data_IF_914271817572
#
_entry.id   IF_914271817572
#
_cell.length_a   1.000
_cell.length_b   1.000
_cell.length_c   1.000
_cell.angle_alpha   90.00
_cell.angle_beta   90.00
_cell.angle_gamma   90.00
#
_symmetry.space_group_name_H-M   'P 1'
#
loop_
_entity.id
_entity.type
_entity.pdbx_description
1 polymer ?
#
# COMPACT_ATOMS: atom_id res chain seq x y z
N UNK A 1 -20.27 -0.83 25.73
CA UNK A 1 -20.92 0.59 25.71
C UNK A 1 -21.46 0.39 24.65
N UNK A 2 -23.10 0.41 24.22
CA UNK A 2 -23.84 0.10 22.84
C UNK A 2 -23.16 1.79 21.98
N UNK A 3 -23.39 1.35 20.69
CA UNK A 3 -22.34 2.40 19.71
C UNK A 3 -23.76 3.27 19.56
N UNK A 4 -23.43 5.35 19.30
CA UNK A 4 -24.48 5.90 18.93
C UNK A 4 -24.63 5.87 17.54
N UNK A 5 -26.15 5.55 17.18
CA UNK A 5 -26.65 5.69 15.53
C UNK A 5 -25.68 6.08 14.73
N UNK A 6 -25.68 7.61 14.89
CA UNK A 6 -24.93 8.33 14.26
C UNK A 6 -23.15 8.13 13.20
N UNK A 7 -22.54 7.22 14.54
CA UNK A 7 -21.54 6.78 14.54
C UNK A 7 -21.72 5.09 13.48
N UNK A 8 -22.52 4.58 13.55
CA UNK A 8 -23.04 3.54 12.63
C UNK A 8 -23.79 3.75 11.45
N UNK A 9 -24.61 5.15 11.22
CA UNK A 9 -24.90 5.47 9.87
C UNK A 9 -23.32 5.76 9.00
N UNK A 10 -22.49 6.40 9.29
CA UNK A 10 -21.39 7.01 8.66
C UNK A 10 -20.09 6.66 8.77
N UNK A 11 -19.98 4.97 9.13
CA UNK A 11 -19.32 4.10 8.72
C UNK A 11 -20.21 3.13 7.63
N UNK A 12 -21.49 3.30 7.86
CA UNK A 12 -21.95 2.25 6.72
C UNK A 12 -22.43 1.33 7.42
N UNK A 13 -22.69 0.70 8.82
CA UNK A 13 -22.47 -0.43 9.61
C UNK A 13 -23.90 -0.31 10.12
N UNK A 14 -24.93 0.35 9.92
CA UNK A 14 -26.31 0.93 10.63
C UNK A 14 -26.90 0.20 9.49
N UNK A 15 -28.20 -0.83 9.91
CA UNK A 15 -28.67 -1.85 9.21
C UNK A 15 -29.99 -1.36 8.93
N UNK A 16 -30.15 -1.53 7.70
CA UNK A 16 -30.95 -1.12 6.78
C UNK A 16 -32.64 -1.51 6.83
N UNK A 17 -33.24 -1.81 8.07
CA UNK A 17 -34.32 -2.49 8.33
C UNK A 17 -35.63 -2.00 6.96
N UNK A 18 -35.53 -2.64 5.70
CA UNK A 18 -36.78 -3.09 5.01
C UNK A 18 -37.75 -3.41 5.94
N UNK A 19 -38.80 -2.55 6.31
CA UNK A 19 -40.25 -3.25 7.10
C UNK A 19 -40.57 -4.43 5.69
N UNK A 20 -41.28 -4.77 6.42
CA UNK A 20 -42.12 -6.38 6.20
C UNK A 20 -43.15 -5.64 4.51
N UNK A 21 -43.66 -5.05 5.15
CA UNK A 21 -44.33 -4.38 4.02
C UNK A 21 -44.00 -3.85 2.56
N UNK A 22 -42.55 -2.98 3.08
CA UNK A 22 -41.42 -2.76 1.90
C UNK A 22 -41.66 -4.05 0.60
N UNK A 23 -41.29 -5.14 1.17
CA UNK A 23 -40.65 -6.55 0.62
C UNK A 23 -42.14 -6.85 0.09
N UNK A 24 -43.16 -7.03 1.01
CA UNK A 24 -44.81 -7.74 0.31
C UNK A 24 -45.02 -6.47 -0.64
N UNK A 25 -44.85 -5.21 -0.64
CA UNK A 25 -45.11 -4.01 -1.75
C UNK A 25 -43.85 -4.58 -3.17
N UNK A 26 -42.93 -4.92 -2.74
CA UNK A 26 -42.28 -5.45 -4.12
C UNK A 26 -42.21 -6.25 -4.53
N UNK A 27 -42.99 -7.64 -3.10
CA UNK A 27 -43.06 -8.83 -4.42
C UNK A 27 -44.60 -8.63 -5.09
N UNK A 28 -45.43 -8.20 -4.27
CA UNK A 28 -46.83 -7.80 -4.93
C UNK A 28 -46.68 -6.69 -6.59
N UNK A 29 -45.32 -6.14 -6.93
CA UNK A 29 -45.76 -5.85 -7.93
C UNK A 29 -44.82 -6.26 -8.80
N UNK A 30 -43.93 -7.57 -8.78
CA UNK A 30 -43.15 -8.62 -9.30
C UNK A 30 -44.57 -9.43 -10.50
N UNK A 31 -46.02 -9.62 -9.74
CA UNK A 31 -46.91 -10.81 -9.87
C UNK A 31 -47.75 -9.83 -10.59
N UNK A 32 -47.77 -8.06 -10.53
CA UNK A 32 -48.82 -7.85 -11.65
C UNK A 32 -48.76 -7.40 -13.42
N UNK A 33 -47.11 -7.61 -13.83
CA UNK A 33 -47.21 -7.56 -15.26
C UNK A 33 -46.90 -8.76 -15.59
N UNK A 34 -48.23 -9.50 -16.19
CA UNK A 34 -47.87 -9.93 -17.52
C UNK A 34 -48.79 -9.84 -17.99
N UNK A 35 -49.14 -8.72 -19.05
CA UNK A 35 -49.51 -8.14 -19.84
C UNK A 35 -49.25 -8.10 -21.20
N UNK A 36 -49.43 -9.13 -22.19
CA UNK A 36 -48.74 -9.12 -23.46
C UNK A 36 -48.47 -7.43 -24.01
N UNK A 37 -47.61 -8.06 -24.59
CA UNK A 37 -47.38 -6.61 -25.77
C UNK A 37 -46.75 -7.30 -26.78
N UNK A 38 -46.90 -7.60 -28.44
CA UNK A 38 -46.11 -7.67 -29.21
C UNK A 38 -45.14 -7.05 -29.86
N UNK A 39 -44.20 -7.76 -30.50
CA UNK A 39 -42.75 -8.35 -31.35
C UNK A 39 -43.19 -6.81 -32.32
N UNK A 40 -42.37 -5.95 -32.47
CA UNK A 40 -42.31 -5.42 -33.73
C UNK A 40 -40.74 -4.61 -33.65
N UNK A 41 -40.44 -4.43 -35.05
CA UNK A 41 -39.24 -4.86 -35.34
C UNK A 41 -37.95 -4.25 -35.16
N UNK A 42 -36.31 -4.64 -35.03
CA UNK A 42 -35.10 -4.36 -34.31
C UNK A 42 -34.80 -4.16 -35.71
N UNK A 43 -34.11 -2.88 -35.95
CA UNK A 43 -33.19 -1.90 -36.66
C UNK A 43 -31.84 -2.28 -35.69
N UNK A 44 -31.14 -2.68 -36.72
CA UNK A 44 -29.49 -2.84 -35.87
C UNK A 44 -29.12 -1.99 -35.53
N UNK A 45 -28.14 -2.39 -34.14
CA UNK A 45 -26.89 -1.54 -33.93
C UNK A 45 -26.03 -2.50 -34.15
N UNK A 46 -24.74 -2.11 -34.62
CA UNK A 46 -23.72 -3.15 -34.82
C UNK A 46 -22.75 -2.90 -33.81
N UNK A 47 -22.25 -4.22 -33.52
CA UNK A 47 -21.49 -4.30 -32.32
C UNK A 47 -20.11 -4.03 -32.22
N UNK A 48 -19.38 -2.68 -32.92
CA UNK A 48 -17.95 -2.60 -32.74
C UNK A 48 -18.83 -0.99 -32.82
N UNK A 49 -19.11 -0.07 -31.89
CA UNK A 49 -19.20 0.70 -31.21
C UNK A 49 -19.36 0.70 -29.58
N UNK A 50 -19.10 -0.35 -28.73
CA UNK A 50 -19.01 -0.40 -26.96
C UNK A 50 -18.00 -0.84 -26.62
N UNK A 51 -17.73 0.08 -25.51
CA UNK A 51 -16.20 -0.17 -24.83
C UNK A 51 -16.41 -1.78 -24.27
N UNK A 52 -14.86 -1.83 -24.00
CA UNK A 52 -15.02 -3.45 -23.90
C UNK A 52 -15.04 -3.72 -22.47
N UNK A 53 -16.05 -3.49 -21.12
CA UNK A 53 -16.52 -3.88 -20.46
C UNK A 53 -17.80 -4.30 -20.53
N UNK A 54 -18.48 -4.11 -21.45
CA UNK A 54 -20.10 -3.89 -21.81
C UNK A 54 -20.32 -5.57 -22.44
N UNK A 55 -19.98 -6.19 -21.69
CA UNK A 55 -20.57 -7.87 -21.98
C UNK A 55 -21.04 -8.66 -21.18
N UNK A 56 -22.63 -8.79 -21.30
CA UNK A 56 -22.83 -9.92 -20.16
C UNK A 56 -22.60 -10.79 -20.26
N UNK A 57 -22.28 -11.87 -19.59
CA UNK A 57 -22.47 -13.14 -19.21
C UNK A 57 -23.32 -14.26 -19.65
N UNK A 58 -23.66 -14.92 -20.79
CA UNK A 58 -24.44 -15.23 -21.18
C UNK A 58 -25.11 -16.48 -20.20
N UNK A 59 -26.20 -16.13 -19.68
CA UNK A 59 -27.12 -17.38 -18.87
C UNK A 59 -27.60 -18.85 -19.79
N UNK A 60 -26.42 -19.86 -19.05
CA UNK A 60 -27.16 -21.29 -19.90
C UNK A 60 -28.44 -21.39 -19.20
N UNK A 61 -29.31 -21.50 -20.08
CA UNK A 61 -30.69 -22.15 -20.40
C UNK A 61 -30.71 -23.81 -19.63
N UNK A 62 -31.96 -23.86 -18.53
CA UNK A 62 -31.96 -25.16 -17.81
C UNK A 62 -32.78 -25.72 -19.24
N UNK A 63 -32.85 -27.10 -19.35
CA UNK A 63 -33.96 -28.36 -19.94
C UNK A 63 -34.11 -29.39 -18.92
N UNK A 64 -35.26 -29.45 -18.71
CA UNK A 64 -36.44 -30.30 -18.32
C UNK A 64 -36.22 -31.67 -19.38
N UNK A 65 -36.64 -33.15 -19.52
CA UNK A 65 -37.23 -33.58 -18.49
C UNK A 65 -36.94 -35.06 -18.34
N UNK A 66 -37.36 -36.16 -17.83
CA UNK A 66 -38.38 -36.76 -16.77
C UNK A 66 -37.66 -38.21 -16.32
N UNK A 67 -38.90 -38.88 -15.40
CA UNK A 67 -38.88 -39.41 -14.20
C UNK A 67 -38.79 -40.90 -13.59
N UNK A 68 -38.92 -41.60 -12.77
CA UNK A 68 -39.06 -42.78 -11.65
C UNK A 68 -37.73 -42.95 -10.92
N UNK A 69 -37.97 -43.43 -9.80
CA UNK A 69 -38.67 -43.93 -8.44
C UNK A 69 -38.22 -43.41 -7.08
N UNK A 70 -39.37 -43.82 -6.73
CA UNK A 70 -39.23 -43.71 -5.21
C UNK A 70 -38.55 -45.11 -4.41
N UNK A 71 -37.85 -45.10 -2.76
CA UNK A 71 -37.57 -45.68 -2.00
C UNK A 71 -37.38 -44.79 -1.21
N UNK A 72 -38.18 -44.99 0.54
CA UNK A 72 -38.18 -44.44 1.71
C UNK A 72 -36.46 -44.03 2.43
N UNK A 73 -37.11 -43.18 3.75
CA UNK A 73 -36.56 -43.37 4.88
C UNK A 73 -36.73 -44.45 5.87
N UNK A 74 -36.33 -44.55 6.94
CA UNK A 74 -36.02 -44.06 8.16
C UNK A 74 -34.63 -44.19 8.77
N UNK A 75 -33.60 -43.00 9.76
CA UNK A 75 -34.56 -42.96 10.90
C UNK A 75 -33.09 -42.93 11.95
N UNK A 76 -32.80 -41.62 12.51
CA UNK A 76 -32.22 -41.68 13.91
C UNK A 76 -31.24 -42.59 14.55
N UNK A 77 -30.41 -42.13 15.21
CA UNK A 77 -29.72 -42.32 16.01
C UNK A 77 -28.62 -41.21 16.66
N UNK A 78 -28.60 -41.01 17.67
CA UNK A 78 -27.62 -39.78 18.32
C UNK A 78 -26.81 -40.72 19.44
N UNK A 79 -25.30 -40.12 19.79
CA UNK A 79 -24.28 -40.28 19.90
C UNK A 79 -23.60 -41.39 21.24
N UNK A 80 -22.43 -42.22 20.83
CA UNK A 80 -22.02 -42.74 21.93
C UNK A 80 -20.35 -42.14 21.92
N UNK A 81 -20.08 -42.04 22.85
CA UNK A 81 -18.61 -41.22 23.61
C UNK A 81 -17.99 -42.18 23.93
N UNK A 82 -16.96 -42.40 23.18
CA UNK A 82 -15.68 -42.88 24.00
C UNK A 82 -14.17 -42.57 24.08
N UNK A 83 -13.79 -42.95 25.16
CA UNK A 83 -12.61 -42.01 25.73
C UNK A 83 -11.09 -42.06 25.11
N UNK A 84 -10.21 -41.08 25.88
CA UNK A 84 -8.86 -40.68 25.34
C UNK A 84 -8.57 -42.52 25.55
N UNK A 85 -7.28 -42.08 24.01
CA UNK A 85 -5.70 -43.00 25.03
C UNK A 85 -4.40 -42.61 24.20
N UNK A 86 -3.86 -41.79 25.07
CA UNK A 86 -2.37 -41.18 24.54
C UNK A 86 -1.80 -42.72 24.19
N UNK A 87 -0.82 -42.17 23.44
CA UNK A 87 0.67 -43.31 23.28
C UNK A 87 2.24 -42.54 23.92
N UNK A 88 3.09 -42.58 24.60
CA UNK A 88 3.92 -41.72 25.45
C UNK A 88 5.26 -42.38 24.44
N UNK A 89 6.32 -42.34 24.77
CA UNK A 89 7.35 -41.42 24.04
C UNK A 89 8.69 -42.66 23.10
N UNK A 90 8.84 -42.03 21.96
CA UNK A 90 9.95 -43.31 21.34
C UNK A 90 11.40 -42.61 21.60
N UNK A 91 12.45 -43.33 22.67
CA UNK A 91 13.57 -42.88 22.41
C UNK A 91 14.79 -42.87 21.46
N UNK A 92 15.41 -42.11 21.26
CA UNK A 92 16.84 -42.08 20.85
C UNK A 92 17.63 -43.05 20.48
N UNK A 93 18.03 -42.27 19.12
CA UNK A 93 19.28 -42.95 18.47
C UNK A 93 20.25 -42.21 18.19
N UNK A 94 21.41 -42.28 18.43
CA UNK A 94 23.17 -41.94 18.97
C UNK A 94 23.83 -41.36 17.31
N UNK A 95 23.82 -40.43 17.16
CA UNK A 95 25.49 -40.18 16.42
C UNK A 95 26.75 -40.51 16.47
N UNK A 96 27.23 -40.57 16.30
CA UNK A 96 28.98 -40.40 16.57
C UNK A 96 29.66 -39.37 15.70
N UNK A 97 30.66 -38.73 16.02
CA UNK A 97 31.24 -37.50 15.41
C UNK A 97 32.93 -38.13 15.07
N UNK A 98 33.12 -37.96 13.88
CA UNK A 98 34.12 -36.50 14.70
C UNK A 98 34.90 -35.86 13.45
N UNK A 99 35.28 -34.81 14.23
CA UNK A 99 37.10 -33.71 13.48
C UNK A 99 36.40 -32.76 12.61
N UNK A 100 37.01 -31.54 12.83
CA UNK A 100 37.49 -30.26 12.41
C UNK A 100 38.53 -30.74 11.50
N UNK A 101 38.95 -29.09 10.34
CA UNK A 101 38.95 -28.19 10.98
C UNK A 101 39.00 -27.04 10.17
N UNK A 102 39.68 -26.03 11.14
CA UNK A 102 39.51 -24.40 10.40
C UNK A 102 39.91 -24.17 8.65
N UNK A 103 39.42 -23.25 8.40
CA UNK A 103 39.84 -22.43 7.34
C UNK A 103 39.50 -20.81 7.13
N UNK A 104 40.52 -20.02 7.79
CA UNK A 104 40.33 -18.40 7.13
C UNK A 104 40.75 -18.20 5.69
N UNK A 105 40.25 -17.22 5.26
CA UNK A 105 41.08 -16.90 4.18
C UNK A 105 40.88 -17.18 2.81
N UNK A 106 40.95 -15.71 2.03
CA UNK A 106 40.83 -15.66 0.19
C UNK A 106 39.98 -15.39 -0.47
N UNK A 107 39.76 -14.49 -0.66
CA UNK A 107 38.95 -13.71 -2.33
C UNK A 107 39.89 -13.97 -3.44
N UNK A 108 38.98 -14.98 -4.28
CA UNK A 108 39.37 -14.73 -6.00
C UNK A 108 38.82 -14.73 -6.76
N UNK A 109 38.76 -13.41 -7.49
CA UNK A 109 38.53 -12.69 -8.84
C UNK A 109 38.40 -14.04 -9.58
N UNK A 110 36.98 -13.69 -10.55
CA UNK A 110 36.60 -14.64 -12.00
C UNK A 110 36.96 -13.63 -12.85
N UNK A 111 38.08 -13.93 -13.46
CA UNK A 111 38.15 -13.59 -15.32
C UNK A 111 38.48 -15.42 -15.51
N UNK A 112 37.35 -15.16 -16.47
CA UNK A 112 37.88 -16.14 -17.68
C UNK A 112 36.10 -16.48 -18.44
N UNK A 113 36.50 -15.61 -19.58
CA UNK A 113 35.11 -15.77 -20.57
C UNK A 113 36.13 -16.08 -22.14
N UNK A 114 35.33 -17.08 -22.58
CA UNK A 114 36.45 -17.74 -23.78
C UNK A 114 36.69 -16.71 -24.83
N UNK A 115 37.03 -16.63 -26.01
CA UNK A 115 37.43 -16.05 -27.03
C UNK A 115 36.54 -16.71 -28.30
N UNK A 116 35.58 -15.98 -28.77
CA UNK A 116 35.06 -16.39 -29.81
C UNK A 116 33.76 -15.28 -30.40
N UNK A 117 33.41 -14.16 -30.55
CA UNK A 117 32.66 -13.08 -31.55
C UNK A 117 32.84 -11.98 -31.43
N UNK A 118 33.82 -11.46 -32.30
CA UNK A 118 34.26 -10.30 -32.90
C UNK A 118 33.69 -10.26 -34.10
N UNK A 119 32.43 -9.10 -33.94
CA UNK A 119 31.62 -9.11 -35.41
C UNK A 119 32.51 -8.41 -36.24
N UNK A 120 32.84 -8.76 -37.79
CA UNK A 120 33.79 -8.27 -38.87
C UNK A 120 33.02 -6.76 -39.88
N UNK A 121 34.12 -6.08 -38.74
CA UNK A 121 33.42 -4.44 -39.41
C UNK A 121 34.84 -3.57 -39.29
N UNK A 122 35.86 -4.32 -39.84
CA UNK A 122 37.05 -3.33 -39.09
C UNK A 122 37.91 -4.16 -40.21
N UNK A 123 37.93 -4.28 -41.20
CA UNK A 123 39.42 -4.02 -42.00
C UNK A 123 39.09 -2.97 -43.16
N UNK A 124 40.19 -2.35 -42.53
CA UNK A 124 41.28 -0.90 -43.56
C UNK A 124 42.26 -0.70 -42.98
N UNK A 125 43.29 -1.68 -43.40
CA UNK A 125 45.01 -1.30 -43.40
C UNK A 125 44.71 0.32 -44.58
N UNK A 126 45.64 0.98 -43.70
CA UNK A 126 45.66 2.42 -44.54
C UNK A 126 46.24 3.45 -43.69
N UNK A 127 47.72 3.15 -43.87
CA UNK A 127 48.68 4.04 -43.54
C UNK A 127 49.14 5.37 -42.77
N UNK A 128 49.94 5.19 -42.15
CA UNK A 128 50.75 6.55 -41.10
C UNK A 128 51.73 5.89 -40.72
N UNK A 129 53.15 5.94 -40.68
CA UNK A 129 54.28 6.60 -40.03
C UNK A 129 53.57 7.63 -39.09
N UNK A 130 53.29 7.43 -37.84
CA UNK A 130 52.67 8.12 -36.87
C UNK A 130 53.98 8.07 -35.84
N UNK A 131 54.96 9.53 -35.04
CA UNK A 131 55.77 9.21 -34.86
C UNK A 131 55.28 8.72 -32.78
N UNK A 132 55.74 8.25 -32.48
CA UNK A 132 55.92 7.46 -30.99
C UNK A 132 55.70 8.47 -30.16
N UNK A 133 56.77 9.35 -30.53
CA UNK A 133 56.38 10.66 -29.68
C UNK A 133 55.41 11.35 -29.09
N UNK A 134 54.46 11.25 -30.72
CA UNK A 134 53.35 12.31 -30.36
C UNK A 134 52.23 11.77 -29.49
N UNK A 135 52.07 10.14 -29.83
CA UNK A 135 51.07 9.30 -28.29
C UNK A 135 51.94 9.52 -27.34
N UNK A 136 52.86 9.51 -26.85
CA UNK A 136 54.19 10.24 -25.68
C UNK A 136 53.51 11.48 -25.33
N UNK A 137 53.37 12.65 -26.20
CA UNK A 137 53.03 13.57 -25.61
C UNK A 137 51.90 14.03 -25.51
N UNK A 138 50.68 13.28 -26.23
CA UNK A 138 49.22 13.18 -26.01
C UNK A 138 48.66 12.59 -24.25
N UNK A 139 49.64 11.49 -24.44
CA UNK A 139 49.47 11.11 -22.74
C UNK A 139 50.44 11.40 -22.21
N UNK A 140 51.18 12.59 -22.38
CA UNK A 140 51.96 13.35 -20.88
C UNK A 140 50.97 14.52 -21.06
N UNK A 141 50.26 15.10 -22.11
CA UNK A 141 49.11 16.33 -21.77
C UNK A 141 48.31 15.64 -20.34
N UNK A 142 48.00 14.43 -20.97
CA UNK A 142 46.86 13.80 -19.95
C UNK A 142 46.75 13.22 -18.91
N UNK A 143 48.72 13.50 -18.78
CA UNK A 143 49.08 13.01 -17.66
C UNK A 143 49.13 14.50 -16.37
N UNK A 144 49.34 15.12 -16.68
CA UNK A 144 49.91 16.20 -16.74
C UNK A 144 48.75 17.52 -16.36
N UNK A 145 47.54 17.33 -16.99
CA UNK A 145 46.08 18.01 -16.77
C UNK A 145 45.87 17.71 -15.30
N UNK A 146 45.88 18.37 -14.01
CA UNK A 146 45.78 17.59 -13.48
C UNK A 146 44.20 17.88 -13.20
N UNK A 147 43.56 16.74 -11.88
CA UNK A 147 42.05 16.89 -11.40
C UNK A 147 42.69 18.11 -10.64
N UNK A 148 42.15 19.32 -11.25
CA UNK A 148 41.68 20.32 -11.26
C UNK A 148 40.34 20.30 -11.23
N UNK A 149 39.36 20.38 -10.37
CA UNK A 149 38.26 20.59 -9.85
C UNK A 149 37.02 20.74 -10.44
N UNK A 150 36.65 19.28 -11.49
CA UNK A 150 35.57 19.30 -11.76
C UNK A 150 34.58 19.90 -10.89
N UNK A 151 33.94 21.13 -10.98
CA UNK A 151 32.99 22.36 -10.03
C UNK A 151 32.60 20.89 -9.04
N UNK A 152 32.79 20.59 -7.82
CA UNK A 152 31.81 19.86 -7.23
C UNK A 152 30.40 20.93 -7.02
N UNK A 153 29.33 20.28 -7.58
CA UNK A 153 27.84 20.53 -8.14
C UNK A 153 27.64 20.27 -6.19
N UNK A 154 27.13 21.40 -5.67
CA UNK A 154 27.46 21.94 -4.36
C UNK A 154 26.41 20.57 -3.25
N UNK A 155 26.81 19.75 -3.20
CA UNK A 155 26.03 18.53 -2.59
C UNK A 155 25.24 19.32 -1.41
N UNK A 156 23.80 18.62 -1.94
CA UNK A 156 22.63 19.37 -1.77
C UNK A 156 22.32 19.33 -0.32
N UNK A 157 22.00 19.70 0.44
CA UNK A 157 21.83 19.36 1.72
C UNK A 157 20.87 18.48 2.56
N UNK A 158 21.34 17.87 3.17
CA UNK A 158 21.00 16.54 3.93
C UNK A 158 19.60 16.77 4.38
N UNK A 159 18.32 15.90 4.00
CA UNK A 159 17.40 15.95 4.05
C UNK A 159 17.03 16.00 5.38
N UNK A 160 17.68 15.86 6.39
CA UNK A 160 17.56 15.62 8.08
C UNK A 160 17.04 17.30 8.49
N UNK A 161 18.27 18.23 7.38
CA UNK A 161 18.29 19.80 7.58
C UNK A 161 16.89 20.83 7.16
N UNK A 162 16.60 19.86 6.37
CA UNK A 162 15.68 20.67 5.66
C UNK A 162 14.88 21.27 6.36
N UNK A 163 13.95 22.69 5.93
CA UNK A 163 12.84 23.23 6.53
C UNK A 163 12.05 22.50 5.67
N UNK A 164 10.44 23.40 5.98
CA UNK A 164 9.11 22.71 5.71
C UNK A 164 9.59 23.24 3.98
N UNK A 165 9.53 24.27 3.06
CA UNK A 165 9.41 24.72 2.72
C UNK A 165 10.60 24.21 1.38
N UNK A 166 12.17 24.30 2.05
CA UNK A 166 12.68 23.17 1.32
C UNK A 166 12.35 22.28 1.45
N UNK A 167 12.15 21.12 1.96
CA UNK A 167 12.01 19.92 2.03
C UNK A 167 10.48 19.38 0.69
N UNK A 168 9.25 20.51 0.93
CA UNK A 168 8.69 20.38 0.07
C UNK A 168 9.28 20.77 -1.44
N UNK A 169 10.10 21.96 -1.47
CA UNK A 169 10.90 21.71 -3.03
C UNK A 169 11.44 20.52 -3.26
N UNK A 170 12.32 20.09 -2.54
CA UNK A 170 13.00 18.66 -2.36
C UNK A 170 12.43 17.72 -3.40
N UNK A 171 11.40 17.09 -3.10
CA UNK A 171 10.16 16.43 -2.89
C UNK A 171 9.61 16.46 -4.30
N UNK A 172 9.22 17.86 -4.71
CA UNK A 172 8.56 18.38 -6.27
C UNK A 172 9.84 17.91 -7.31
N UNK A 173 11.05 17.91 -6.97
CA UNK A 173 12.26 17.89 -7.97
C UNK A 173 12.66 16.38 -7.31
N UNK A 174 12.64 15.55 -6.63
CA UNK A 174 13.11 14.21 -6.63
C UNK A 174 13.21 13.74 -7.61
N UNK A 175 14.32 12.88 -8.10
CA UNK A 175 14.91 11.98 -8.93
C UNK A 175 15.40 10.65 -8.77
N UNK A 176 14.99 10.48 -7.25
CA UNK A 176 16.20 9.40 -6.63
C UNK A 176 15.66 7.81 -7.22
N UNK A 177 14.44 7.59 -7.37
CA UNK A 177 14.12 6.51 -7.81
C UNK A 177 13.51 6.60 -9.26
N UNK A 178 12.89 5.39 -9.71
CA UNK A 178 12.42 5.53 -11.09
C UNK A 178 11.19 5.18 -11.17
N UNK A 179 10.57 5.87 -10.35
CA UNK A 179 9.39 6.25 -10.15
C UNK A 179 8.73 7.41 -10.45
N UNK A 180 9.76 8.49 -11.02
CA UNK A 180 10.45 9.78 -11.22
C UNK A 180 9.60 9.86 -12.66
N UNK A 181 9.55 8.63 -13.40
CA UNK A 181 9.60 8.93 -14.94
C UNK A 181 8.14 8.82 -15.31
N UNK A 182 7.17 8.18 -14.02
CA UNK A 182 5.67 7.91 -14.84
C UNK A 182 5.33 8.95 -14.01
N UNK A 183 5.19 9.29 -13.17
CA UNK A 183 4.35 10.41 -12.10
C UNK A 183 4.21 11.25 -12.95
N UNK A 184 2.96 12.10 -12.80
CA UNK A 184 2.38 13.41 -13.48
C UNK A 184 3.14 14.59 -12.81
N UNK A 185 3.10 14.14 -11.29
CA UNK A 185 3.23 14.99 -10.45
C UNK A 185 3.50 14.29 -8.42
N UNK A 186 4.60 14.72 -8.00
CA UNK A 186 4.92 14.26 -6.60
C UNK A 186 3.44 14.65 -5.43
N UNK A 187 2.96 13.61 -4.61
CA UNK A 187 2.04 14.23 -3.65
C UNK A 187 2.58 13.94 -2.63
N UNK A 188 2.87 15.54 -2.00
CA UNK A 188 4.21 15.17 -0.88
C UNK A 188 3.44 14.95 0.82
N UNK A 189 1.84 15.63 0.48
CA UNK A 189 1.35 15.34 1.60
C UNK A 189 -0.10 16.86 1.85
N UNK A 190 -0.93 16.83 2.66
CA UNK A 190 -1.70 18.05 2.82
C UNK A 190 -2.32 18.10 4.34
N UNK A 191 -2.45 18.97 4.79
CA UNK A 191 -2.93 19.48 5.83
C UNK A 191 -2.60 20.32 6.93
N UNK A 192 -2.94 20.05 8.32
CA UNK A 192 -2.56 21.25 9.27
C UNK A 192 -0.77 20.80 9.74
N UNK A 193 0.03 22.23 9.69
CA UNK A 193 1.28 21.94 9.60
C UNK A 193 1.95 21.58 11.51
N UNK A 194 0.72 22.12 12.20
CA UNK A 194 0.67 21.66 13.38
C UNK A 194 0.06 20.87 14.12
N UNK A 195 -0.28 19.62 12.93
CA UNK A 195 -1.51 18.74 13.35
C UNK A 195 -0.92 17.44 14.44
N UNK A 196 -1.44 17.74 15.87
CA UNK A 196 -1.26 15.95 16.69
C UNK A 196 -1.47 15.00 15.85
N UNK A 197 -2.25 14.48 15.03
CA UNK A 197 -2.69 13.93 13.96
C UNK A 197 -2.01 13.29 12.82
N UNK A 198 -0.67 12.58 12.39
CA UNK A 198 -0.44 11.94 11.80
C UNK A 198 -1.32 10.86 10.92
N UNK A 199 -1.60 10.89 9.37
CA UNK A 199 -2.57 9.89 8.73
C UNK A 199 -1.43 9.18 7.86
N UNK A 200 -0.59 8.22 7.40
CA UNK A 200 0.10 8.04 6.35
C UNK A 200 -0.15 6.38 5.77
N UNK A 201 -0.55 7.10 4.39
CA UNK A 201 -1.00 6.02 3.44
C UNK A 201 0.14 5.04 2.64
N UNK A 202 0.41 4.42 1.89
CA UNK A 202 0.98 3.34 1.09
C UNK A 202 2.01 3.97 0.32
N UNK A 203 1.18 4.91 -0.90
CA UNK A 203 1.71 5.57 -2.16
C UNK A 203 -0.03 6.50 -2.67
N UNK A 204 0.68 7.15 -3.55
CA UNK A 204 -0.60 7.77 -4.34
C UNK A 204 -0.76 6.65 -5.27
N UNK A 205 -2.35 6.86 -5.48
CA UNK A 205 -2.91 6.31 -6.58
C UNK A 205 -3.09 7.65 -7.92
N UNK A 206 -3.82 7.04 -9.01
CA UNK A 206 -4.07 8.00 -9.70
C UNK A 206 -4.62 8.97 -9.83
N UNK A 207 -5.65 9.17 -9.21
CA UNK A 207 -6.07 10.63 -8.85
C UNK A 207 -5.24 11.37 -7.93
N UNK A 208 -4.61 10.93 -7.17
CA UNK A 208 -3.82 11.90 -6.24
C UNK A 208 -2.46 11.88 -7.31
N UNK A 209 -1.93 11.04 -8.46
CA UNK A 209 -1.14 11.93 -9.06
C UNK A 209 -1.66 13.05 -9.51
N UNK A 210 -2.59 12.80 -10.23
CA UNK A 210 -3.35 14.03 -11.20
C UNK A 210 -3.37 15.17 -10.28
N UNK A 211 -3.78 15.41 -9.46
CA UNK A 211 -4.11 16.40 -8.50
C UNK A 211 -3.07 16.81 -7.36
N UNK A 212 -2.17 16.00 -7.02
CA UNK A 212 -0.77 16.27 -6.29
C UNK A 212 -1.16 16.30 -4.55
N UNK A 213 -2.57 15.61 -4.28
CA UNK A 213 -3.19 15.63 -2.99
C UNK A 213 -3.20 14.16 -2.78
N UNK A 214 -3.08 13.70 -1.78
CA UNK A 214 -3.57 12.74 -1.05
C UNK A 214 -4.70 11.96 -0.55
N UNK A 215 -4.96 10.59 -0.78
CA UNK A 215 -6.56 10.58 -0.79
C UNK A 215 -7.72 11.74 -1.10
N UNK A 216 -7.19 11.57 -2.28
CA UNK A 216 -8.78 12.04 -3.03
C UNK A 216 -9.41 11.24 -4.00
N UNK A 217 -9.12 10.25 -4.15
CA UNK A 217 -10.51 9.41 -4.45
C UNK A 217 -11.69 8.92 -3.72
N UNK A 218 -12.17 7.16 -4.19
CA UNK A 218 -13.30 7.07 -2.69
C UNK A 218 -12.73 6.73 -1.77
N UNK A 219 -11.29 5.99 -1.80
CA UNK A 219 -10.41 5.83 -0.36
C UNK A 219 -10.54 7.09 0.55
N UNK A 220 -10.28 8.07 -0.48
CA UNK A 220 -10.43 9.58 0.29
C UNK A 220 -11.74 9.91 0.98
N UNK A 221 -12.84 9.33 -0.02
CA UNK A 221 -14.12 10.02 0.90
C UNK A 221 -14.57 8.79 1.47
N UNK A 222 -14.09 7.84 2.17
CA UNK A 222 -14.08 6.83 3.05
C UNK A 222 -12.99 7.38 4.26
N UNK A 223 -12.15 7.93 4.20
CA UNK A 223 -11.35 7.97 4.88
C UNK A 223 -12.03 9.58 5.82
N UNK A 224 -12.48 10.53 4.82
CA UNK A 224 -12.90 11.40 5.39
C UNK A 224 -14.33 11.26 6.41
N UNK A 225 -14.50 9.96 5.91
CA UNK A 225 -15.93 10.18 7.03
C UNK A 225 -15.30 9.21 8.44
N UNK A 226 -14.40 8.23 8.01
CA UNK A 226 -13.92 7.92 9.36
C UNK A 226 -13.24 8.99 10.25
N UNK A 227 -12.70 10.21 9.68
CA UNK A 227 -12.19 10.85 10.14
C UNK A 227 -13.32 11.94 11.27
N UNK A 228 -14.52 12.43 10.41
CA UNK A 228 -15.66 12.61 10.85
C UNK A 228 -16.36 12.30 12.18
N UNK A 229 -16.37 10.81 12.53
CA UNK A 229 -17.05 9.76 12.78
C UNK A 229 -16.26 10.11 14.47
N UNK A 230 -14.68 10.42 14.29
CA UNK A 230 -13.22 10.26 14.95
C UNK A 230 -13.67 11.64 15.97
N UNK A 231 -14.61 12.69 15.33
CA UNK A 231 -14.30 14.09 15.32
C UNK A 231 -13.34 14.60 15.13
N UNK A 232 -12.60 14.42 14.19
CA UNK A 232 -11.78 14.94 13.24
C UNK A 232 -11.62 15.06 11.76
N UNK A 233 -11.35 16.47 11.80
CA UNK A 233 -11.23 16.92 10.04
C UNK A 233 -10.66 16.96 9.39
N UNK A 234 -10.16 16.46 8.02
CA UNK A 234 -8.93 16.93 7.02
C UNK A 234 -8.52 18.52 7.16
N UNK A 235 -7.30 18.95 7.36
CA UNK A 235 -7.08 20.27 7.51
C UNK A 235 -6.76 21.09 8.83
N UNK A 236 -7.12 20.31 9.85
CA UNK A 236 -8.05 20.84 11.16
C UNK A 236 -7.25 19.90 12.11
N UNK A 237 -6.10 20.03 12.72
CA UNK A 237 -5.54 19.13 13.29
C UNK A 237 -4.99 17.73 13.40
N UNK A 238 -4.62 17.65 11.45
CA UNK A 238 -4.67 16.28 10.81
C UNK A 238 -3.78 16.49 9.91
N UNK A 239 -2.63 15.70 9.58
CA UNK A 239 -1.95 15.71 8.52
C UNK A 239 -1.86 14.47 7.74
N UNK A 240 -2.04 14.40 6.27
CA UNK A 240 -1.81 13.01 5.56
C UNK A 240 -1.07 13.02 4.59
N UNK A 241 -0.10 11.74 4.52
CA UNK A 241 1.41 11.60 3.91
C UNK A 241 0.82 10.11 3.56
N UNK A 242 1.71 9.92 2.29
CA UNK A 242 2.09 8.26 2.16
C UNK A 242 3.61 8.03 2.53
N UNK A 243 3.88 7.01 2.27
CA UNK A 243 5.71 6.38 2.64
C UNK A 243 6.61 6.84 1.46
N UNK A 244 5.30 6.85 0.42
CA UNK A 244 6.33 7.17 -1.16
C UNK A 244 5.58 8.29 -1.74
N UNK A 245 6.12 9.48 -2.52
CA UNK A 245 5.39 10.65 -3.17
C UNK A 245 5.34 10.42 -4.41
N UNK A 246 5.47 9.22 -4.81
CA UNK A 246 5.23 9.20 -6.51
C UNK A 246 4.25 7.91 -6.49
N UNK A 247 3.48 7.60 -7.59
CA UNK A 247 2.22 6.53 -8.37
C UNK A 247 3.52 5.59 -8.52
N UNK A 248 3.39 4.39 -8.28
CA UNK A 248 3.51 3.49 -8.84
C UNK A 248 3.67 2.26 -10.06
N UNK A 249 4.11 2.53 -11.40
CA UNK A 249 3.41 2.07 -12.55
C UNK A 249 2.18 1.07 -11.66
N UNK A 250 1.20 1.44 -12.51
CA UNK A 250 -0.39 0.04 -12.73
C UNK A 250 -0.49 0.23 -10.88
N UNK A 251 -0.17 0.76 -10.20
CA UNK A 251 -0.81 0.96 -8.66
C UNK A 251 -0.12 -0.33 -8.04
N UNK A 252 1.03 -1.34 -8.56
CA UNK A 252 1.52 -2.35 -7.68
C UNK A 252 2.32 -1.33 -6.63
N UNK A 253 2.45 -2.56 -5.90
CA UNK A 253 3.05 -2.59 -4.85
C UNK A 253 4.59 -1.84 -5.43
N UNK A 254 4.82 -0.95 -3.76
CA UNK A 254 6.36 -0.51 -3.49
C UNK A 254 7.51 -1.60 -3.90
N UNK A 255 8.24 -1.35 -4.69
CA UNK A 255 9.94 -1.82 -4.30
C UNK A 255 10.62 -1.69 -3.28
N UNK A 256 11.50 -2.08 -2.51
CA UNK A 256 12.50 -1.88 -1.51
C UNK A 256 13.17 -0.69 -1.43
N UNK A 257 13.92 -0.66 -2.57
CA UNK A 257 14.74 0.56 -2.76
C UNK A 257 13.83 2.28 -3.48
N UNK A 258 12.66 1.88 -3.91
CA UNK A 258 12.04 2.61 -3.77
C UNK A 258 11.60 3.47 -2.58
N UNK A 259 11.01 2.17 -1.42
CA UNK A 259 11.00 2.98 -0.23
C UNK A 259 11.79 3.80 0.45
N UNK A 260 13.02 2.74 0.43
CA UNK A 260 14.46 3.49 0.74
C UNK A 260 14.59 5.02 0.58
N UNK A 261 14.15 5.20 -0.65
CA UNK A 261 14.65 6.41 -1.22
C UNK A 261 13.24 7.39 -0.90
N UNK A 262 12.48 7.00 -0.46
CA UNK A 262 11.36 7.70 0.06
C UNK A 262 10.99 8.13 1.65
N UNK A 263 11.70 6.57 2.28
CA UNK A 263 11.08 6.89 3.86
C UNK A 263 11.85 8.37 4.40
N UNK A 264 13.42 9.07 4.31
CA UNK A 264 13.93 9.83 4.44
C UNK A 264 13.06 11.33 4.47
N UNK A 265 12.14 11.19 3.27
CA UNK A 265 11.09 12.42 2.98
C UNK A 265 9.70 12.59 4.39
N UNK A 266 9.69 11.37 4.34
CA UNK A 266 8.14 11.22 5.60
C UNK A 266 9.23 11.32 7.20
N UNK A 267 10.01 10.75 7.46
CA UNK A 267 11.00 10.66 8.73
C UNK A 267 11.37 11.97 8.74
N UNK A 268 11.64 13.24 7.76
CA UNK A 268 11.81 14.66 8.50
C UNK A 268 9.90 15.14 8.44
N UNK A 269 9.57 14.49 7.34
CA UNK A 269 8.11 15.37 7.78
C UNK A 269 7.81 14.86 9.14
N UNK A 270 7.54 13.74 10.11
CA UNK A 270 7.12 13.21 11.21
C UNK A 270 8.28 14.71 12.10
N UNK A 271 9.31 14.88 11.80
CA UNK A 271 10.46 15.45 13.22
C UNK A 271 10.36 16.99 13.06
N UNK A 272 9.37 17.61 11.73
CA UNK A 272 9.05 18.85 11.32
C UNK A 272 8.00 18.78 11.87
N UNK A 273 6.75 18.28 11.93
CA UNK A 273 5.36 18.61 12.70
C UNK A 273 5.25 17.93 14.30
N UNK A 274 6.01 16.55 14.52
CA UNK A 274 6.24 16.08 15.80
C UNK A 274 4.57 16.10 15.97
N UNK A 275 3.95 15.02 15.40
CA UNK A 275 2.47 14.79 15.94
C UNK A 275 2.49 13.88 17.28
N UNK A 276 1.12 13.88 18.07
CA UNK A 276 0.88 12.79 18.90
C UNK A 276 0.99 11.54 19.09
N UNK A 277 0.18 11.48 17.44
CA UNK A 277 0.27 10.20 17.09
C UNK A 277 -0.01 9.52 15.64
N UNK A 278 0.78 8.45 15.34
CA UNK A 278 0.33 8.42 13.92
C UNK A 278 -0.61 7.33 13.49
N UNK A 279 -1.35 7.55 12.73
CA UNK A 279 -2.05 6.32 11.90
C UNK A 279 -1.71 5.78 10.74
N UNK A 280 -1.11 4.53 10.88
CA UNK A 280 -1.01 4.02 9.27
C UNK A 280 -2.07 2.97 9.01
N UNK A 281 -1.84 2.92 7.56
CA UNK A 281 -3.21 2.60 6.70
C UNK A 281 -2.18 1.91 5.79
N UNK A 282 -2.50 0.22 5.94
CA UNK A 282 -2.36 -0.83 4.95
C UNK A 282 -1.03 -1.62 5.54
N UNK A 283 -0.98 -2.56 4.86
CA UNK A 283 -0.10 -3.31 5.20
C UNK A 283 1.01 -2.85 4.90
N UNK A 284 1.10 -2.39 3.55
CA UNK A 284 2.95 -1.95 3.38
C UNK A 284 3.22 -0.61 3.81
N UNK A 285 2.64 0.16 4.61
CA UNK A 285 3.00 1.41 4.98
C UNK A 285 3.10 0.62 6.29
N UNK A 286 2.33 0.29 7.14
CA UNK A 286 2.95 -0.24 8.40
C UNK A 286 4.26 -1.60 8.52
N UNK A 287 4.57 -2.41 7.70
CA UNK A 287 5.36 -3.09 7.34
C UNK A 287 6.68 -2.34 7.03
N UNK A 288 6.44 -0.82 6.34
CA UNK A 288 7.86 -0.36 5.72
C UNK A 288 7.95 1.25 7.33
N UNK A 289 7.13 1.57 7.77
CA UNK A 289 7.67 2.09 9.50
C UNK A 289 7.94 1.92 10.44
N UNK A 290 7.17 -0.02 10.77
CA UNK A 290 7.49 -0.89 12.03
C UNK A 290 8.75 -1.34 11.43
N UNK A 291 9.30 -1.31 9.77
CA UNK A 291 10.76 -2.38 9.43
C UNK A 291 10.12 -4.12 10.11
N UNK A 292 9.46 -4.24 9.39
CA UNK A 292 8.83 -5.90 10.14
C UNK A 292 8.13 -6.40 8.65
N UNK A 293 8.03 -7.71 8.45
CA UNK A 293 7.43 -8.46 7.57
C UNK A 293 5.93 -9.31 8.53
N UNK A 294 5.11 -8.24 9.65
CA UNK A 294 4.25 -9.19 10.21
C UNK A 294 2.99 -8.54 9.38
N UNK A 295 2.13 -9.90 9.51
CA UNK A 295 0.51 -9.56 8.58
C UNK A 295 -0.21 -8.14 9.51
N UNK A 296 -0.89 -7.52 8.94
CA UNK A 296 -1.82 -6.46 9.24
C UNK A 296 -2.49 -7.08 10.16
N UNK A 297 -3.04 -7.99 10.09
CA UNK A 297 -3.60 -8.92 11.46
C UNK A 297 -3.33 -8.69 12.49
N UNK A 298 -1.58 -8.79 13.04
CA UNK A 298 -1.28 -9.36 13.38
C UNK A 298 -0.87 -7.73 14.33
N UNK A 299 -0.41 -6.83 13.41
CA UNK A 299 -0.18 -5.62 13.78
C UNK A 299 -1.19 -4.34 14.25
N UNK A 300 -2.52 -5.00 14.12
CA UNK A 300 -3.25 -4.50 14.45
C UNK A 300 -3.95 -4.23 15.97
N UNK A 301 -4.88 -3.44 16.85
CA UNK A 301 -4.91 -3.92 17.96
C UNK A 301 -4.31 -3.69 19.54
N UNK A 302 -3.08 -2.77 18.58
CA UNK A 302 -2.19 -2.43 20.05
C UNK A 302 -1.15 -1.55 19.26
N UNK A 303 -0.28 -0.90 20.43
CA UNK A 303 0.08 0.86 20.41
C UNK A 303 1.87 0.28 19.87
N UNK A 304 2.48 0.95 18.28
CA UNK A 304 3.46 0.54 18.17
C UNK A 304 4.76 2.29 18.17
N UNK A 305 5.78 2.13 18.05
CA UNK A 305 6.31 3.38 18.11
C UNK A 305 7.08 3.81 16.75
N UNK A 306 7.30 5.03 16.41
CA UNK A 306 7.76 5.66 15.18
C UNK A 306 8.78 6.82 15.73
N UNK A 307 9.98 6.53 15.50
CA UNK A 307 10.96 8.08 16.02
C UNK A 307 10.03 8.91 17.32
N UNK A 308 9.67 8.23 18.09
CA UNK A 308 9.41 8.35 19.62
C UNK A 308 7.39 8.65 19.47
N UNK A 309 6.63 8.50 18.54
CA UNK A 309 5.61 8.92 18.50
C UNK A 309 4.60 7.71 18.21
N UNK A 310 3.85 7.30 19.30
CA UNK A 310 3.02 6.58 19.18
C UNK A 310 2.22 6.41 17.94
N UNK A 311 2.32 4.93 17.62
CA UNK A 311 1.46 4.49 16.04
C UNK A 311 0.70 3.42 16.08
N UNK A 312 -0.43 3.56 15.86
CA UNK A 312 -1.52 2.75 15.58
C UNK A 312 -1.59 2.15 14.22
N UNK A 313 -1.54 1.23 13.87
CA UNK A 313 -2.16 0.34 12.43
C UNK A 313 -3.85 -0.20 12.12
N UNK A 314 -4.01 0.47 11.05
CA UNK A 314 -5.38 0.32 10.40
C UNK A 314 -5.53 -0.57 9.10
N UNK A 315 -6.65 -0.68 9.04
CA UNK A 315 -7.01 -1.05 7.53
C UNK A 315 -6.87 -0.15 6.24
N UNK A 316 -6.56 0.23 5.20
CA UNK A 316 -6.42 1.26 4.37
C UNK A 316 -7.73 0.70 3.61
N UNK A 317 -8.48 2.22 3.79
CA UNK A 317 -9.38 2.77 3.37
C UNK A 317 -10.16 1.99 1.99
N UNK A 318 -8.97 1.87 0.75
CA UNK A 318 -9.39 1.41 -0.17
C UNK A 318 -9.57 -0.36 -0.36
N UNK A 319 -9.05 -0.88 0.93
CA UNK A 319 -9.59 -2.42 0.90
C UNK A 319 -10.85 -2.42 2.06
N UNK A 320 -10.75 -1.50 2.67
CA UNK A 320 -11.96 -1.38 3.66
C UNK A 320 -13.45 -1.18 2.24
N UNK A 321 -13.32 -0.54 1.43
CA UNK A 321 -14.55 -0.80 0.07
C UNK A 321 -14.95 -1.95 -0.48
N UNK A 322 -13.47 -3.03 -0.13
CA UNK A 322 -14.32 -3.92 -0.53
C UNK A 322 -14.59 -5.06 0.05
N UNK A 323 -13.99 -4.75 1.28
CA UNK A 323 -14.56 -5.94 2.34
C UNK A 323 -15.19 -4.97 3.66
N UNK A 324 -16.32 -4.66 3.42
CA UNK A 324 -16.95 -4.36 4.16
C UNK A 324 -17.39 -4.65 5.56
N UNK A 325 -17.52 -5.90 5.79
CA UNK A 325 -17.18 -6.50 7.63
C UNK A 325 -16.07 -5.97 7.99
N UNK A 326 -15.19 -5.89 7.47
CA UNK A 326 -13.88 -5.15 8.50
C UNK A 326 -13.76 -3.83 9.08
N UNK A 327 -14.75 -3.09 8.42
CA UNK A 327 -14.94 -1.61 8.56
C UNK A 327 -15.20 -1.58 10.39
N UNK A 328 -15.83 -2.60 11.02
CA UNK A 328 -15.96 -2.77 12.59
C UNK A 328 -14.96 -2.94 13.01
N UNK A 329 -13.62 -3.45 12.35
CA UNK A 329 -12.33 -3.91 12.87
C UNK A 329 -11.97 -2.69 12.97
N UNK A 330 -12.04 -1.86 11.64
CA UNK A 330 -11.13 -0.68 11.27
C UNK A 330 -11.36 0.58 12.80
N UNK A 331 -12.57 0.37 13.00
CA UNK A 331 -13.16 1.58 14.09
C UNK A 331 -12.95 0.77 15.49
N UNK A 332 -12.45 -0.19 15.58
CA UNK A 332 -11.64 0.23 17.18
C UNK A 332 -10.22 0.29 17.02
N UNK A 333 -9.84 0.36 15.69
CA UNK A 333 -8.31 0.52 15.80
C UNK A 333 -8.62 2.23 16.19
N UNK A 334 -9.24 2.73 15.56
CA UNK A 334 -9.81 4.34 15.50
C UNK A 334 -10.36 5.11 17.24
N UNK A 335 -10.69 4.07 17.36
CA UNK A 335 -11.36 3.82 19.36
C UNK A 335 -9.68 4.39 19.71
N UNK A 336 -8.81 3.03 19.34
CA UNK A 336 -7.46 2.87 20.36
C UNK A 336 -6.66 4.20 19.92
N UNK A 337 -6.53 4.57 18.92
CA UNK A 337 -5.85 6.02 18.49
C UNK A 337 -6.18 7.11 19.16
N UNK A 338 -7.52 7.35 19.21
CA UNK A 338 -8.24 8.13 19.88
C UNK A 338 -7.63 8.29 21.56
N UNK A 339 -7.66 6.73 22.07
CA UNK A 339 -7.55 6.67 23.43
C UNK A 339 -6.30 6.76 23.95
N UNK A 340 -5.34 6.74 22.58
CA UNK A 340 -3.88 7.16 22.96
C UNK A 340 -3.67 8.19 22.74
N UNK A 341 -4.09 8.90 21.73
CA UNK A 341 -4.26 10.33 21.74
C UNK A 341 -4.13 11.26 23.23
N UNK A 342 -5.64 10.61 23.46
CA UNK A 342 -5.74 11.73 24.86
C UNK A 342 -5.14 11.12 26.16
N UNK A 343 -4.11 9.67 26.06
CA UNK A 343 -3.34 9.90 27.04
C UNK A 343 -1.93 10.53 27.29
N UNK A 344 -1.81 10.63 25.62
CA UNK A 344 -0.58 11.50 25.14
C UNK A 344 -0.69 12.36 25.89
N UNK A 345 -1.95 13.47 25.67
CA UNK A 345 -1.98 14.52 25.76
C UNK A 345 -2.24 15.08 27.71
N UNK A 346 -3.00 13.94 28.08
CA UNK A 346 -2.52 14.50 29.69
C UNK A 346 -1.31 14.35 30.73
N UNK A 347 -0.75 13.24 29.35
CA UNK A 347 1.00 13.55 29.87
C UNK A 347 1.75 14.57 29.74
N UNK A 348 1.43 15.32 28.36
CA UNK A 348 2.20 16.42 27.82
C UNK A 348 1.12 18.03 28.48
N UNK A 349 1.12 18.46 28.74
CA UNK A 349 -0.42 19.36 29.17
C UNK A 349 0.57 20.46 28.97
N UNK A 350 1.16 20.49 28.46
CA UNK A 350 2.25 22.03 27.66
C UNK A 350 1.66 22.50 26.29
N UNK A 351 0.53 21.25 25.81
CA UNK A 351 0.15 21.60 24.49
C UNK A 351 -1.46 20.72 24.61
N UNK A 352 -1.78 21.21 25.55
CA UNK A 352 -4.05 20.76 25.71
C UNK A 352 -4.84 21.28 24.60
N UNK A 353 -4.99 20.52 24.16
CA UNK A 353 -6.08 21.12 22.74
C UNK A 353 -7.14 22.07 23.40
N UNK A 354 -7.18 23.10 22.57
CA UNK A 354 -8.77 23.55 23.72
C UNK A 354 -9.90 23.51 22.89
N UNK A 355 -10.31 22.37 23.49
CA UNK A 355 -11.79 22.35 23.14
C UNK A 355 -12.79 23.20 23.16
N UNK A 356 -12.82 23.20 21.35
CA UNK A 356 -13.70 23.77 20.78
C UNK A 356 -15.41 23.29 21.26
#
# INVERSE_FOLDING_TARGET
MPWPKAILEEFGLWPVWMSHDAAAAAASAAQSDVATLEVADASAVNADDLPPWDVPAAVATAAAVRPAARVAAPETAVPVATEYREPAPVARATNPRPATPNRTGAVSRANDLPPDDIPMWLDSEGYGDGDAAADAALWSIVRDGGEADAPQRPALPAVETLDWEALTERVANCRLCGLCEKRTQTVFGVGDREADWLLVGEAPGQQEDLQGEPFVGQAGKLLDNMLRASVLKRGENVYIANVLKCRPPGNRDPEADEVASCEPYLKRQVALLKPRVIVVMGRFAAQSILRTQASIASLRGRVHEYEGVPVIVTYHPAYLLRSLPDKAKAWTDWCLARATYEAVCESTPANKPIAN
#
